data_IF_841433237218
#
_entry.id   IF_841433237218
#
_cell.length_a   1.000
_cell.length_b   1.000
_cell.length_c   1.000
_cell.angle_alpha   90.00
_cell.angle_beta   90.00
_cell.angle_gamma   90.00
#
_symmetry.space_group_name_H-M   'P 1'
#
loop_
_entity.id
_entity.type
_entity.pdbx_description
1 polymer ?
#
# COMPACT_ATOMS: atom_id res chain seq x y z
N UNK A 1 -8.31 51.34 -36.78
CA UNK A 1 -9.97 51.29 -35.82
C UNK A 1 -9.62 49.54 -35.81
N UNK A 2 -9.03 49.24 -34.79
CA UNK A 2 -9.04 47.70 -34.59
C UNK A 2 -9.90 47.22 -33.53
N UNK A 3 -11.26 46.34 -33.84
CA UNK A 3 -12.16 46.21 -33.01
C UNK A 3 -11.77 45.31 -31.45
N UNK A 4 -11.86 45.63 -30.38
CA UNK A 4 -11.89 45.60 -29.10
C UNK A 4 -12.72 44.26 -29.05
N UNK A 5 -12.47 43.06 -28.93
CA UNK A 5 -13.31 41.88 -28.10
C UNK A 5 -13.10 42.11 -27.11
N UNK A 6 -14.31 42.46 -26.59
CA UNK A 6 -14.34 42.59 -24.89
C UNK A 6 -14.21 40.72 -24.49
N UNK A 7 -13.46 40.01 -23.75
CA UNK A 7 -13.85 38.58 -23.52
C UNK A 7 -14.73 38.63 -22.31
N UNK A 8 -16.33 38.40 -22.69
CA UNK A 8 -16.63 37.89 -21.51
C UNK A 8 -16.26 36.78 -21.32
N UNK A 9 -16.29 36.42 -19.72
CA UNK A 9 -15.95 35.26 -19.68
C UNK A 9 -16.39 33.80 -20.15
N UNK A 10 -16.17 33.01 -20.92
CA UNK A 10 -15.96 31.69 -21.17
C UNK A 10 -17.16 31.14 -20.10
N UNK A 11 -17.46 31.00 -19.03
CA UNK A 11 -18.01 30.23 -17.67
C UNK A 11 -19.73 31.17 -18.25
N UNK A 12 -19.67 31.82 -18.75
CA UNK A 12 -21.39 32.70 -18.87
C UNK A 12 -21.88 31.42 -19.79
N UNK A 13 -21.21 31.19 -21.29
CA UNK A 13 -21.54 29.77 -21.95
C UNK A 13 -21.73 28.79 -21.34
N UNK A 14 -21.13 28.49 -20.47
CA UNK A 14 -21.50 27.08 -19.76
C UNK A 14 -23.08 27.25 -18.46
N UNK A 15 -22.90 28.59 -18.48
CA UNK A 15 -24.40 28.77 -17.36
C UNK A 15 -25.45 29.35 -18.34
N UNK A 16 -25.57 29.31 -19.33
CA UNK A 16 -26.48 29.49 -20.13
C UNK A 16 -27.72 28.82 -20.78
N UNK A 17 -28.57 29.35 -20.27
CA UNK A 17 -30.34 28.21 -19.96
C UNK A 17 -30.75 27.71 -21.26
N UNK A 18 -29.54 27.43 -22.11
CA UNK A 18 -29.95 26.99 -23.64
C UNK A 18 -29.11 25.36 -23.78
N UNK A 19 -28.10 25.41 -22.42
CA UNK A 19 -27.14 23.86 -22.49
C UNK A 19 -28.03 23.15 -21.42
N UNK A 20 -29.09 23.76 -20.76
CA UNK A 20 -29.74 23.44 -19.22
C UNK A 20 -30.49 22.47 -19.65
N UNK A 21 -30.20 20.80 -19.48
CA UNK A 21 -31.55 19.83 -19.40
C UNK A 21 -30.92 19.38 -17.81
N UNK A 22 -30.57 20.54 -16.83
CA UNK A 22 -30.45 20.67 -15.40
C UNK A 22 -30.99 21.29 -14.83
N UNK A 23 -31.96 21.53 -13.76
CA UNK A 23 -32.70 23.20 -13.13
C UNK A 23 -31.44 23.86 -12.33
N UNK A 24 -30.81 24.86 -12.49
CA UNK A 24 -30.15 25.32 -11.26
C UNK A 24 -28.94 26.07 -11.87
N UNK A 25 -28.74 27.05 -11.76
CA UNK A 25 -27.00 27.44 -11.97
C UNK A 25 -26.03 26.57 -10.86
N UNK A 26 -25.78 25.79 -11.85
CA UNK A 26 -24.41 24.58 -10.81
C UNK A 26 -23.44 25.42 -10.26
N UNK A 27 -23.09 25.63 -9.06
CA UNK A 27 -21.85 26.33 -8.34
C UNK A 27 -20.98 25.56 -8.22
N UNK A 28 -20.90 24.64 -7.99
CA UNK A 28 -20.02 23.13 -7.59
C UNK A 28 -19.54 22.51 -8.30
N UNK A 29 -18.39 21.68 -8.09
CA UNK A 29 -17.84 20.24 -8.54
C UNK A 29 -18.99 18.94 -8.65
N UNK A 30 -19.18 19.27 -7.47
CA UNK A 30 -20.63 17.95 -7.03
C UNK A 30 -21.61 17.87 -7.88
N UNK A 31 -22.18 19.36 -8.72
CA UNK A 31 -23.49 19.33 -9.26
C UNK A 31 -23.16 18.64 -11.33
N UNK A 32 -21.99 18.93 -11.62
CA UNK A 32 -21.50 18.40 -12.57
C UNK A 32 -21.01 16.51 -12.78
N UNK A 33 -20.45 16.54 -11.70
CA UNK A 33 -19.92 14.66 -11.65
C UNK A 33 -20.41 14.04 -10.51
N UNK A 34 -21.73 14.08 -10.11
CA UNK A 34 -22.61 13.55 -9.58
C UNK A 34 -22.88 11.80 -10.00
N UNK A 35 -22.62 12.19 -11.67
CA UNK A 35 -23.02 10.44 -12.38
C UNK A 35 -21.52 9.96 -12.69
N UNK A 36 -20.14 10.65 -12.46
CA UNK A 36 -19.15 9.75 -12.75
C UNK A 36 -19.01 8.38 -11.85
N UNK A 37 -19.54 7.29 -12.50
CA UNK A 37 -19.24 6.33 -11.96
C UNK A 37 -17.73 5.41 -12.25
N UNK A 38 -17.01 5.96 -12.32
CA UNK A 38 -16.00 5.42 -12.55
C UNK A 38 -14.57 5.71 -11.22
N UNK A 39 -15.37 6.62 -10.64
CA UNK A 39 -13.96 6.99 -9.62
C UNK A 39 -14.76 6.58 -8.28
N UNK A 40 -14.86 5.55 -7.93
CA UNK A 40 -15.90 5.22 -6.48
C UNK A 40 -14.99 5.43 -5.61
N UNK A 41 -14.05 6.19 -5.14
CA UNK A 41 -13.54 6.53 -3.96
C UNK A 41 -11.80 7.71 -3.84
N UNK A 42 -12.26 8.66 -4.91
CA UNK A 42 -11.27 10.02 -4.72
C UNK A 42 -12.24 11.09 -3.63
N UNK A 43 -11.36 10.72 -2.58
CA UNK A 43 -11.94 11.97 -1.62
C UNK A 43 -11.00 13.07 -2.05
N UNK A 44 -12.26 14.08 -2.68
CA UNK A 44 -11.84 15.32 -3.34
C UNK A 44 -12.03 16.36 -1.86
N UNK A 45 -11.81 15.85 -0.73
CA UNK A 45 -11.44 16.47 0.42
C UNK A 45 -10.40 17.20 0.97
N UNK A 46 -10.55 18.88 0.47
CA UNK A 46 -9.52 20.00 0.38
C UNK A 46 -9.65 20.63 -0.93
N UNK A 47 -10.38 19.70 -1.90
CA UNK A 47 -10.77 21.12 -3.14
C UNK A 47 -11.58 21.79 -2.56
N UNK A 48 -11.19 23.28 -3.47
CA UNK A 48 -12.21 24.80 -3.68
C UNK A 48 -13.27 24.26 -4.29
N UNK A 49 -14.36 24.04 -4.50
CA UNK A 49 -15.33 23.92 -5.42
C UNK A 49 -15.81 24.90 -6.34
N UNK A 50 -15.26 26.21 -6.07
CA UNK A 50 -14.92 26.98 -7.03
C UNK A 50 -14.00 27.37 -8.14
N UNK A 51 -12.53 26.31 -8.05
CA UNK A 51 -11.60 26.75 -8.76
C UNK A 51 -11.92 25.52 -10.29
N UNK A 52 -12.39 25.47 -11.48
CA UNK A 52 -12.66 24.79 -12.34
C UNK A 52 -11.40 25.18 -13.08
N UNK A 53 -10.78 25.69 -13.34
CA UNK A 53 -9.57 26.46 -13.82
C UNK A 53 -7.86 25.01 -13.77
N UNK A 54 -8.32 24.51 -12.48
CA UNK A 54 -7.48 23.77 -12.39
C UNK A 54 -7.24 22.66 -13.20
N UNK A 55 -8.30 21.71 -13.64
CA UNK A 55 -8.80 20.67 -13.93
C UNK A 55 -8.96 21.20 -15.85
N UNK A 56 -9.37 21.83 -15.94
CA UNK A 56 -10.52 22.44 -17.23
C UNK A 56 -9.30 23.51 -18.23
N UNK A 57 -9.59 23.22 -19.35
CA UNK A 57 -8.70 24.61 -20.29
C UNK A 57 -9.84 25.94 -20.61
N UNK A 58 -9.76 26.21 -20.34
CA UNK A 58 -10.00 27.45 -20.66
C UNK A 58 -10.25 28.56 -21.99
N UNK A 59 -9.75 28.02 -23.05
CA UNK A 59 -9.29 28.62 -24.13
C UNK A 59 -10.10 27.16 -25.58
N UNK A 60 -10.58 26.53 -25.20
CA UNK A 60 -11.15 25.48 -26.34
C UNK A 60 -12.85 25.15 -26.17
N UNK A 61 -13.18 25.24 -27.25
CA UNK A 61 -14.69 24.54 -27.26
C UNK A 61 -14.56 22.65 -27.43
N UNK A 62 -14.14 22.50 -27.24
CA UNK A 62 -13.56 20.94 -27.95
C UNK A 62 -13.95 19.96 -26.87
N UNK A 63 -14.43 18.63 -26.66
CA UNK A 63 -15.54 18.35 -26.19
C UNK A 63 -14.33 17.19 -25.01
N UNK A 64 -12.72 17.93 -25.34
CA UNK A 64 -11.75 17.07 -24.45
C UNK A 64 -11.57 18.08 -23.41
N UNK A 65 -11.92 18.97 -22.13
CA UNK A 65 -12.41 20.09 -21.28
C UNK A 65 -11.62 19.64 -20.49
N UNK A 66 -10.49 18.71 -20.12
CA UNK A 66 -9.75 18.36 -19.43
C UNK A 66 -7.94 18.80 -19.86
N UNK A 67 -7.35 19.14 -19.01
CA UNK A 67 -5.68 19.71 -19.66
C UNK A 67 -5.37 18.33 -19.81
N UNK A 68 -4.70 18.07 -20.61
CA UNK A 68 -3.82 16.81 -21.38
C UNK A 68 -3.15 16.19 -19.83
N UNK A 69 -2.29 17.43 -18.95
CA UNK A 69 -2.05 16.35 -18.04
C UNK A 69 -2.81 16.04 -17.16
N UNK A 70 -4.06 16.57 -16.79
CA UNK A 70 -5.18 15.76 -15.54
C UNK A 70 -5.55 14.73 -16.58
N UNK A 71 -5.75 14.67 -17.93
CA UNK A 71 -6.27 12.93 -18.23
C UNK A 71 -4.73 12.51 -18.04
N UNK A 72 -3.46 12.46 -18.01
CA UNK A 72 -2.25 11.55 -17.99
C UNK A 72 -2.43 11.17 -16.85
N UNK A 73 -3.45 11.94 -15.95
CA UNK A 73 -3.49 11.40 -14.34
C UNK A 73 -4.57 10.55 -14.25
N UNK A 74 -5.24 10.13 -15.13
CA UNK A 74 -6.27 9.73 -15.41
C UNK A 74 -5.88 7.97 -15.86
N UNK A 75 -4.66 7.73 -15.52
CA UNK A 75 -4.14 6.22 -16.28
C UNK A 75 -4.59 5.10 -15.50
N UNK A 76 -6.10 4.03 -16.10
CA UNK A 76 -5.80 2.87 -15.13
C UNK A 76 -7.24 2.55 -14.23
N UNK A 77 -7.82 1.82 -13.47
CA UNK A 77 -8.86 2.24 -12.39
C UNK A 77 -8.66 3.09 -11.45
N UNK A 78 -7.38 3.56 -11.05
CA UNK A 78 -7.38 4.61 -10.04
C UNK A 78 -7.05 5.87 -10.80
N UNK A 79 -6.68 6.80 -9.84
CA UNK A 79 -5.78 8.18 -10.24
C UNK A 79 -4.64 8.37 -9.49
N UNK A 80 -3.42 8.55 -10.20
CA UNK A 80 -2.21 8.53 -9.74
C UNK A 80 -2.13 9.99 -9.78
N UNK A 81 -1.76 10.36 -8.23
CA UNK A 81 -1.62 11.99 -8.04
C UNK A 81 0.29 11.95 -8.49
N UNK A 82 0.52 11.00 -8.47
CA UNK A 82 2.42 10.93 -8.86
C UNK A 82 2.81 11.66 -10.50
N UNK A 83 3.60 12.72 -9.80
CA UNK A 83 4.50 13.42 -11.38
C UNK A 83 3.17 14.06 -12.28
N UNK A 84 2.21 14.37 -11.48
CA UNK A 84 0.87 15.23 -11.99
C UNK A 84 0.80 16.51 -11.38
N UNK A 85 1.33 17.57 -11.90
CA UNK A 85 1.26 18.97 -11.40
C UNK A 85 -0.54 19.76 -10.95
N UNK A 86 -1.48 18.43 -11.43
CA UNK A 86 -2.43 18.94 -11.29
C UNK A 86 -3.44 18.13 -10.03
N UNK A 87 -2.22 17.21 -9.46
CA UNK A 87 -3.20 16.76 -8.12
C UNK A 87 -2.21 16.67 -6.56
N UNK A 88 -1.46 17.71 -6.96
CA UNK A 88 -0.84 18.14 -5.45
C UNK A 88 -2.05 18.98 -4.84
N UNK A 89 -3.45 19.22 -4.68
CA UNK A 89 -3.97 18.90 -4.14
C UNK A 89 -4.68 17.23 -3.25
N UNK A 90 -3.92 16.34 -4.18
CA UNK A 90 -4.55 14.80 -3.28
C UNK A 90 -3.26 14.61 -1.93
N UNK A 91 -1.93 15.76 -2.00
CA UNK A 91 -1.39 15.72 -0.82
C UNK A 91 -1.38 16.97 -0.05
N UNK A 92 -1.27 17.96 -0.40
CA UNK A 92 -1.41 19.71 0.02
C UNK A 92 -2.40 20.05 0.07
N UNK A 93 -2.74 21.03 1.02
CA UNK A 93 -3.60 21.71 1.57
C UNK A 93 -4.33 23.17 0.62
N UNK A 94 -5.17 23.43 -0.11
CA UNK A 94 -5.61 24.83 -0.37
C UNK A 94 -5.44 25.85 0.74
N UNK A 95 -5.07 26.46 0.13
CA UNK A 95 -5.35 28.06 1.13
C UNK A 95 -6.69 28.70 0.59
N UNK A 96 -7.43 29.37 1.51
CA UNK A 96 -8.36 30.06 1.49
C UNK A 96 -8.77 30.69 0.41
N UNK A 97 -7.60 31.43 -0.04
CA UNK A 97 -7.28 32.31 -1.41
C UNK A 97 -7.23 30.83 -3.05
N UNK A 98 -7.45 29.32 -2.81
CA UNK A 98 -7.65 28.68 -3.12
C UNK A 98 -6.27 28.55 -3.78
N UNK A 99 -4.99 28.95 -3.32
CA UNK A 99 -3.85 29.18 -3.82
C UNK A 99 -3.01 27.24 -2.89
N UNK A 100 -2.20 26.58 -4.09
CA UNK A 100 -1.33 25.28 -3.40
C UNK A 100 -0.72 25.70 -2.36
N UNK A 101 -1.06 25.13 -1.02
CA UNK A 101 -0.28 25.22 0.23
C UNK A 101 1.04 24.36 0.31
N UNK A 102 2.01 24.45 0.91
CA UNK A 102 3.05 23.45 1.09
C UNK A 102 2.52 22.62 2.08
N UNK A 103 1.97 22.59 3.25
CA UNK A 103 1.26 21.74 3.98
C UNK A 103 0.43 20.76 3.07
N UNK A 104 1.01 19.41 4.38
CA UNK A 104 -0.10 18.34 3.94
C UNK A 104 -1.60 18.17 4.43
N UNK A 105 -2.44 17.67 3.67
CA UNK A 105 -3.71 18.21 4.11
C UNK A 105 -3.92 16.84 5.37
N UNK A 106 -3.00 16.04 5.80
CA UNK A 106 -3.27 15.19 7.20
C UNK A 106 -1.46 16.04 7.57
N UNK A 107 -1.36 15.21 9.32
CA UNK A 107 -1.04 15.73 9.87
C UNK A 107 0.94 15.27 9.66
N UNK A 108 0.96 14.32 9.11
CA UNK A 108 2.32 13.40 8.18
C UNK A 108 2.00 12.83 6.65
N UNK A 109 3.21 12.52 6.17
CA UNK A 109 2.94 12.37 4.44
C UNK A 109 2.65 10.52 4.95
N UNK A 110 3.06 9.81 6.16
CA UNK A 110 2.16 8.41 6.46
C UNK A 110 1.22 8.49 5.85
N UNK A 111 0.09 9.36 6.80
CA UNK A 111 -1.34 9.56 6.94
C UNK A 111 -1.88 10.42 5.46
N UNK A 112 -1.12 10.88 4.55
CA UNK A 112 -1.72 11.35 3.20
C UNK A 112 -1.04 10.01 2.31
N UNK A 113 -0.19 9.41 2.23
CA UNK A 113 0.72 8.04 1.60
C UNK A 113 -0.99 7.23 1.74
N UNK A 114 -0.53 6.76 3.42
CA UNK A 114 -1.78 5.61 3.54
C UNK A 114 -3.81 5.72 3.03
N UNK A 115 -3.70 7.14 2.69
CA UNK A 115 -5.16 6.86 1.59
C UNK A 115 -4.58 5.96 0.28
N UNK A 116 -3.60 5.96 -0.40
CA UNK A 116 -3.96 4.91 -1.54
C UNK A 116 -2.64 3.89 -1.37
N UNK A 117 -2.00 4.14 -0.19
CA UNK A 117 -0.87 3.25 -0.29
C UNK A 117 -1.15 2.08 1.32
N UNK A 118 -2.13 2.01 1.42
CA UNK A 118 -2.47 1.11 2.96
C UNK A 118 -2.29 -0.24 2.41
N UNK A 119 -2.70 -0.88 3.46
CA UNK A 119 -2.91 -2.44 3.46
C UNK A 119 -4.22 -3.42 2.27
N UNK A 120 -4.65 -2.33 2.17
CA UNK A 120 -5.72 -2.85 1.22
C UNK A 120 -5.76 -2.51 -0.47
N UNK A 121 -4.63 -1.78 -0.69
CA UNK A 121 -4.47 -1.26 -1.79
C UNK A 121 -2.97 -1.65 -2.18
N UNK A 122 -2.23 -1.78 -1.99
CA UNK A 122 -0.98 -1.37 -2.19
C UNK A 122 -0.13 -3.21 -1.52
N UNK A 123 0.37 -4.17 -2.92
CA UNK A 123 0.69 -4.98 -2.23
C UNK A 123 2.33 -5.49 -2.50
N UNK A 124 3.22 -4.33 -2.55
CA UNK A 124 4.81 -4.06 -2.94
C UNK A 124 5.19 -3.26 -2.07
N UNK A 125 4.52 -2.64 -0.85
CA UNK A 125 5.71 -1.38 -0.36
C UNK A 125 5.58 -1.46 1.24
N UNK A 126 5.22 -2.43 1.62
CA UNK A 126 5.26 -2.62 3.00
C UNK A 126 6.54 -2.54 3.81
N UNK A 127 7.18 -2.15 3.88
CA UNK A 127 8.00 -1.13 4.68
C UNK A 127 7.72 -0.60 5.98
N UNK A 128 8.10 -0.73 7.19
CA UNK A 128 8.01 -0.06 8.56
C UNK A 128 8.09 1.51 8.62
N UNK A 129 7.97 1.65 8.79
CA UNK A 129 7.34 3.84 9.09
C UNK A 129 6.77 4.36 9.97
N UNK A 130 6.34 5.33 10.52
CA UNK A 130 6.30 6.19 11.34
C UNK A 130 6.38 5.46 13.08
N UNK A 131 7.75 4.99 12.82
CA UNK A 131 8.49 4.69 14.49
C UNK A 131 10.08 5.44 14.49
N UNK A 132 9.78 5.97 16.37
CA UNK A 132 11.05 6.76 16.17
C UNK A 132 12.08 6.28 15.93
N UNK A 133 12.87 7.26 15.47
CA UNK A 133 14.67 6.95 14.92
C UNK A 133 15.20 7.00 16.24
N UNK A 134 15.83 6.05 16.50
CA UNK A 134 16.95 5.91 17.62
C UNK A 134 18.38 5.97 17.10
N UNK A 135 19.18 6.59 16.81
CA UNK A 135 20.69 6.30 16.30
C UNK A 135 21.37 5.74 17.16
N UNK A 136 21.77 4.62 16.69
CA UNK A 136 22.90 3.84 17.61
C UNK A 136 24.45 3.52 16.70
N UNK A 137 25.06 2.62 17.42
CA UNK A 137 26.10 2.03 16.49
C UNK A 137 26.16 1.47 15.29
N UNK A 138 25.28 0.93 15.35
CA UNK A 138 24.40 -0.10 14.00
C UNK A 138 23.54 0.85 13.20
N UNK A 139 23.02 1.75 13.30
CA UNK A 139 22.19 2.33 12.48
C UNK A 139 21.88 4.09 12.72
N UNK A 140 22.66 4.67 11.95
CA UNK A 140 22.75 5.79 11.72
C UNK A 140 21.90 6.63 10.11
N UNK A 141 20.69 7.04 10.30
CA UNK A 141 20.34 7.50 9.40
C UNK A 141 21.19 8.95 9.24
N UNK A 142 21.40 9.37 7.17
CA UNK A 142 22.21 10.50 6.89
C UNK A 142 21.10 11.80 6.86
N UNK A 143 22.03 12.95 7.00
CA UNK A 143 21.08 14.11 7.36
C UNK A 143 20.30 14.35 5.94
N UNK A 144 20.47 13.85 4.62
CA UNK A 144 19.81 14.14 3.68
C UNK A 144 18.52 13.24 3.95
N UNK A 145 18.57 12.28 5.02
CA UNK A 145 16.95 11.50 4.87
C UNK A 145 16.38 11.83 5.86
N UNK A 146 15.65 13.07 5.66
CA UNK A 146 14.43 13.42 6.66
C UNK A 146 13.98 12.98 7.48
N UNK A 147 13.71 13.38 8.67
CA UNK A 147 12.35 12.48 9.92
C UNK A 147 11.56 13.71 10.07
N UNK A 148 10.63 13.02 10.33
CA UNK A 148 9.36 14.05 10.88
C UNK A 148 9.48 13.70 12.20
N UNK A 149 9.46 14.54 13.12
CA UNK A 149 9.39 14.99 14.72
C UNK A 149 9.92 13.55 14.76
N UNK A 150 11.28 13.20 15.00
CA UNK A 150 12.17 12.23 15.46
C UNK A 150 11.72 11.11 14.29
N UNK A 151 10.48 10.80 13.82
CA UNK A 151 10.15 9.45 12.99
C UNK A 151 10.41 9.40 11.71
N UNK A 152 10.79 8.25 11.51
CA UNK A 152 10.73 7.52 10.36
C UNK A 152 9.58 7.37 9.22
N UNK A 153 9.46 8.49 8.23
CA UNK A 153 8.47 8.12 7.79
C UNK A 153 8.68 8.28 5.94
N UNK A 154 7.52 7.94 5.28
CA UNK A 154 7.52 7.14 3.91
C UNK A 154 8.22 8.76 2.92
N UNK A 155 8.51 10.05 3.19
CA UNK A 155 9.72 10.93 3.07
C UNK A 155 10.82 10.99 3.60
N UNK A 156 11.25 9.98 4.72
CA UNK A 156 12.19 9.82 5.25
C UNK A 156 13.27 9.16 4.13
N UNK A 157 12.40 7.77 3.14
CA UNK A 157 13.22 7.21 2.20
C UNK A 157 13.10 7.85 0.38
N UNK A 158 11.18 8.91 0.08
CA UNK A 158 10.52 8.90 -0.57
C UNK A 158 10.90 10.25 -1.15
N UNK A 159 10.92 10.50 -2.22
CA UNK A 159 11.12 11.95 -2.47
C UNK A 159 10.37 12.20 -4.11
N UNK A 160 9.41 12.89 -3.93
CA UNK A 160 8.11 13.39 -5.09
C UNK A 160 8.68 14.53 -5.32
N UNK A 161 8.60 15.33 -6.83
CA UNK A 161 8.40 16.48 -7.48
C UNK A 161 7.25 17.31 -7.30
N UNK A 162 7.49 18.39 -6.90
CA UNK A 162 6.75 19.38 -6.86
C UNK A 162 7.08 20.66 -7.95
N UNK A 163 5.89 21.32 -8.25
CA UNK A 163 6.10 21.90 -9.57
C UNK A 163 7.08 22.90 -9.20
N UNK A 164 7.37 23.53 -7.88
CA UNK A 164 8.21 24.57 -7.39
C UNK A 164 9.89 24.18 -6.95
N UNK A 165 9.85 22.79 -6.58
CA UNK A 165 11.26 22.08 -7.01
C UNK A 165 11.93 22.05 -7.88
N UNK A 166 12.94 22.91 -7.77
CA UNK A 166 13.59 22.70 -8.73
C UNK A 166 15.22 21.91 -8.92
N UNK A 167 15.30 21.75 -7.62
CA UNK A 167 16.47 21.19 -7.43
C UNK A 167 16.68 19.32 -7.31
N UNK A 168 15.41 18.88 -7.66
CA UNK A 168 15.17 17.87 -6.81
C UNK A 168 14.23 16.61 -6.80
N UNK A 169 14.71 15.77 -7.81
CA UNK A 169 14.05 15.02 -9.10
C UNK A 169 14.51 13.55 -7.73
N UNK A 170 13.34 12.73 -8.08
CA UNK A 170 13.49 11.06 -7.38
C UNK A 170 14.94 10.33 -8.30
N UNK A 171 15.50 9.79 -7.93
CA UNK A 171 16.68 9.21 -8.27
C UNK A 171 16.61 7.75 -8.75
N UNK A 172 15.13 7.82 -9.24
CA UNK A 172 14.77 6.03 -9.65
C UNK A 172 13.36 6.27 -9.94
N UNK A 173 12.71 5.33 -10.25
CA UNK A 173 11.11 5.01 -11.25
C UNK A 173 10.77 4.99 -9.60
N UNK A 174 11.29 4.52 -8.53
CA UNK A 174 10.60 4.03 -7.27
C UNK A 174 10.73 5.56 -5.84
N UNK A 175 10.49 5.99 -6.29
CA UNK A 175 11.00 8.03 -5.88
C UNK A 175 11.87 7.66 -4.79
N UNK A 176 12.54 6.33 -4.65
CA UNK A 176 13.87 6.55 -3.64
C UNK A 176 14.81 8.18 -3.95
N UNK A 177 15.21 8.76 -2.68
CA UNK A 177 15.88 9.65 -2.14
C UNK A 177 17.41 9.85 -3.28
N UNK A 178 17.68 8.68 -3.24
CA UNK A 178 19.11 8.25 -3.63
C UNK A 178 19.09 7.10 -4.69
N UNK A 179 19.97 7.19 -5.74
CA UNK A 179 20.07 5.51 -6.71
C UNK A 179 20.58 4.74 -5.59
N UNK A 180 20.12 3.46 -5.81
CA UNK A 180 20.36 2.24 -5.14
C UNK A 180 20.58 0.57 -6.72
N UNK A 181 21.52 0.00 -6.39
CA UNK A 181 21.09 -0.74 -7.52
C UNK A 181 20.76 -2.31 -6.89
N UNK A 182 20.39 -2.40 -5.50
CA UNK A 182 19.37 -2.91 -4.95
C UNK A 182 18.68 -2.49 -4.02
N UNK A 183 17.61 -3.24 -3.05
CA UNK A 183 16.99 -2.56 -1.82
C UNK A 183 17.65 -2.88 -0.70
N UNK A 184 18.49 -3.77 -0.83
CA UNK A 184 19.65 -4.15 0.14
C UNK A 184 20.25 -2.87 0.55
N UNK A 185 21.50 -2.52 -1.18
CA UNK A 185 22.18 -1.49 -0.69
C UNK A 185 21.37 -0.37 -0.31
N UNK A 186 20.12 -0.10 -0.85
CA UNK A 186 19.88 1.13 -0.08
C UNK A 186 19.58 1.93 1.74
N UNK A 187 18.97 -0.19 1.85
CA UNK A 187 19.11 -0.02 3.24
C UNK A 187 20.09 0.09 3.64
N UNK A 188 21.88 -0.19 3.68
CA UNK A 188 23.05 0.51 3.83
C UNK A 188 22.90 1.85 3.60
N UNK A 189 22.53 2.31 3.19
CA UNK A 189 22.20 3.79 3.41
C UNK A 189 22.31 4.08 4.77
N UNK A 190 21.59 3.54 5.76
CA UNK A 190 21.48 3.87 6.72
C UNK A 190 21.65 2.46 8.23
N UNK A 191 22.05 1.22 7.70
CA UNK A 191 22.28 0.58 8.51
C UNK A 191 23.82 0.12 8.24
N UNK A 192 24.50 -0.73 9.50
CA UNK A 192 26.14 -0.90 9.05
C UNK A 192 26.02 -1.94 8.62
N UNK A 193 27.00 -2.18 7.33
CA UNK A 193 26.81 -3.73 6.55
C UNK A 193 27.22 -4.79 6.77
N UNK A 194 27.86 -4.88 8.62
CA UNK A 194 28.87 -5.76 9.04
C UNK A 194 27.31 -6.25 10.17
N UNK A 195 26.71 -5.70 10.49
CA UNK A 195 25.11 -5.50 11.86
C UNK A 195 24.39 -5.50 11.01
N UNK A 196 24.05 -5.22 9.72
CA UNK A 196 22.65 -5.15 8.80
C UNK A 196 22.16 -6.71 8.61
N UNK A 197 21.79 -7.34 9.84
CA UNK A 197 20.45 -8.87 9.96
C UNK A 197 19.46 -8.06 9.35
N UNK A 198 19.12 -8.73 7.95
CA UNK A 198 17.64 -8.10 7.77
C UNK A 198 16.77 -9.20 9.19
N UNK A 199 15.79 -8.06 9.49
CA UNK A 199 15.13 -8.50 10.33
C UNK A 199 14.26 -9.62 9.85
N UNK A 200 14.53 -10.82 10.70
CA UNK A 200 13.78 -12.13 10.38
C UNK A 200 12.54 -12.26 11.74
N UNK A 201 11.36 -11.23 11.00
CA UNK A 201 9.93 -11.91 11.96
C UNK A 201 10.04 -13.44 12.48
N UNK A 202 10.51 -14.23 11.45
CA UNK A 202 10.10 -16.20 11.90
C UNK A 202 11.69 -16.33 12.66
N UNK A 203 12.22 -15.32 13.37
CA UNK A 203 13.26 -15.77 14.26
C UNK A 203 12.58 -15.68 15.36
N UNK A 204 11.91 -16.07 16.00
CA UNK A 204 10.92 -15.94 17.38
C UNK A 204 11.46 -16.26 18.80
N UNK A 205 12.45 -17.64 18.49
CA UNK A 205 13.51 -17.33 19.91
C UNK A 205 14.86 -16.41 20.14
N UNK A 206 15.11 -16.54 21.13
CA UNK A 206 16.60 -15.72 21.79
C UNK A 206 17.49 -17.44 21.20
N UNK A 207 18.86 -17.34 21.83
CA UNK A 207 19.55 -18.34 21.97
C UNK A 207 19.62 -18.91 23.37
N UNK A 208 19.12 -18.41 24.20
CA UNK A 208 18.57 -19.29 25.06
C UNK A 208 16.64 -19.78 25.23
N UNK A 209 16.27 -19.94 24.22
CA UNK A 209 14.95 -20.04 23.64
C UNK A 209 13.78 -19.00 24.74
N UNK A 210 14.39 -18.02 25.03
CA UNK A 210 13.02 -17.12 25.48
C UNK A 210 12.43 -16.66 24.01
N UNK A 211 11.21 -15.99 24.50
CA UNK A 211 10.49 -15.72 23.33
C UNK A 211 11.02 -14.11 22.49
N UNK A 212 11.32 -13.47 21.48
CA UNK A 212 11.72 -12.63 21.05
C UNK A 212 9.87 -11.51 20.79
N UNK A 213 9.67 -11.12 21.64
CA UNK A 213 8.08 -10.41 21.97
C UNK A 213 7.94 -9.62 20.65
N UNK A 214 8.98 -8.74 20.41
CA UNK A 214 9.19 -7.60 19.25
C UNK A 214 8.55 -8.14 17.65
N UNK A 215 8.65 -9.52 17.52
CA UNK A 215 8.76 -10.56 16.31
C UNK A 215 7.41 -10.79 16.30
N UNK A 216 6.18 -10.82 17.42
CA UNK A 216 4.28 -11.03 17.06
C UNK A 216 4.22 -10.02 16.56
N UNK A 217 4.75 -8.41 17.02
CA UNK A 217 4.09 -7.63 16.38
C UNK A 217 4.33 -7.05 15.37
N UNK A 218 5.22 -7.82 14.55
CA UNK A 218 5.50 -7.70 12.86
C UNK A 218 4.07 -7.57 12.19
N UNK A 219 3.43 -8.95 12.64
CA UNK A 219 2.42 -9.67 11.83
C UNK A 219 1.17 -9.33 12.54
N UNK A 220 1.44 -9.29 13.86
CA UNK A 220 0.14 -9.35 15.00
C UNK A 220 -0.44 -7.92 15.14
N UNK A 221 -1.17 -7.45 15.26
CA UNK A 221 -2.16 -5.71 15.88
C UNK A 221 -1.53 -5.89 17.47
N UNK A 222 -1.27 -6.90 18.35
CA UNK A 222 -0.59 -6.94 19.71
C UNK A 222 -0.11 -8.17 19.56
N UNK A 223 0.55 -8.42 20.67
CA UNK A 223 1.27 -9.65 21.09
C UNK A 223 0.03 -10.69 21.70
N UNK A 224 -0.08 -12.12 20.48
CA UNK A 224 -0.29 -12.87 21.45
C UNK A 224 -0.23 -13.98 22.66
N UNK A 225 -1.04 -13.82 23.64
CA UNK A 225 -0.67 -14.74 24.55
C UNK A 225 -0.63 -16.55 24.41
N UNK A 226 0.63 -17.25 24.28
CA UNK A 226 0.45 -18.33 23.81
C UNK A 226 0.10 -19.48 24.52
N UNK A 227 -0.49 -19.38 25.70
CA UNK A 227 -0.88 -20.34 26.65
C UNK A 227 -2.76 -20.43 26.85
N UNK A 228 -3.23 -19.22 26.46
CA UNK A 228 -4.66 -18.64 26.89
C UNK A 228 -5.39 -18.29 25.53
N UNK A 229 -4.92 -17.47 24.67
CA UNK A 229 -5.24 -17.40 22.95
C UNK A 229 -5.60 -18.41 22.26
N UNK A 230 -6.77 -18.61 21.51
CA UNK A 230 -7.09 -19.60 20.84
C UNK A 230 -6.58 -18.77 19.81
N UNK A 231 -6.01 -19.63 18.86
CA UNK A 231 -4.61 -19.16 17.43
C UNK A 231 -5.53 -18.86 16.27
N UNK A 232 -6.99 -19.48 16.87
CA UNK A 232 -7.70 -19.21 15.81
C UNK A 232 -8.73 -17.94 15.50
N UNK A 233 -8.99 -17.25 17.12
CA UNK A 233 -9.82 -16.35 17.30
C UNK A 233 -9.57 -15.08 17.87
N UNK A 234 -8.78 -15.16 18.70
CA UNK A 234 -8.12 -13.90 19.71
C UNK A 234 -6.69 -13.47 18.80
N UNK A 235 -6.12 -13.94 17.87
CA UNK A 235 -5.21 -13.05 17.22
C UNK A 235 -5.48 -12.58 16.10
N UNK A 236 -5.38 -10.73 16.33
CA UNK A 236 -5.55 -10.39 15.42
C UNK A 236 -3.99 -9.60 14.67
N UNK A 237 -4.56 -9.80 13.20
CA UNK A 237 -3.44 -9.58 12.20
C UNK A 237 -3.24 -7.55 12.06
N UNK A 238 -2.14 -7.47 11.55
CA UNK A 238 -2.54 -5.85 11.02
C UNK A 238 -2.75 -5.49 9.85
N UNK A 239 -3.46 -6.38 9.21
CA UNK A 239 -3.86 -6.95 7.71
C UNK A 239 -4.23 -8.41 7.58
N UNK A 240 -4.86 -8.42 5.85
CA UNK A 240 -5.04 -9.94 5.80
C UNK A 240 -3.51 -10.52 5.34
N UNK A 241 -3.40 -12.35 5.48
CA UNK A 241 -2.04 -12.78 5.94
C UNK A 241 -1.08 -12.74 4.50
N UNK A 242 -1.79 -12.21 3.53
CA UNK A 242 -0.69 -12.72 2.21
C UNK A 242 -0.45 -11.50 1.80
N UNK A 243 -1.15 -9.80 2.32
CA UNK A 243 -0.86 -8.40 2.31
C UNK A 243 0.95 -8.60 3.39
N UNK A 244 0.73 -9.40 4.30
CA UNK A 244 1.59 -9.12 5.84
C UNK A 244 2.85 -10.02 4.77
N UNK A 245 2.70 -10.88 4.51
CA UNK A 245 3.50 -12.08 3.68
C UNK A 245 4.39 -11.20 2.53
N UNK A 246 3.68 -10.87 1.93
CA UNK A 246 3.95 -9.82 0.51
C UNK A 246 4.64 -9.02 0.53
N UNK A 247 4.62 -7.79 1.68
CA UNK A 247 5.37 -6.77 2.59
C UNK A 247 6.30 -7.11 2.61
N UNK A 248 6.79 -8.26 3.16
CA UNK A 248 8.29 -8.86 3.18
C UNK A 248 8.92 -9.21 2.19
N UNK A 249 8.19 -10.40 1.24
CA UNK A 249 8.37 -11.51 0.46
C UNK A 249 7.54 -10.79 -0.93
N UNK A 250 8.53 -10.52 -1.99
CA UNK A 250 8.08 -10.28 -3.40
C UNK A 250 7.48 -11.83 -4.16
N UNK A 251 6.68 -12.68 -3.72
CA UNK A 251 5.84 -13.62 -4.30
C UNK A 251 5.73 -13.80 -5.51
N UNK A 252 5.55 -13.92 -6.97
CA UNK A 252 4.94 -13.99 -8.03
C UNK A 252 3.80 -14.62 -8.04
N UNK A 253 2.59 -14.12 -8.50
CA UNK A 253 1.14 -14.36 -8.63
C UNK A 253 1.18 -15.81 -9.14
N UNK A 254 2.25 -16.96 -9.73
CA UNK A 254 2.22 -17.72 -10.11
C UNK A 254 3.03 -18.80 -9.15
N UNK A 255 3.27 -18.26 -7.85
CA UNK A 255 3.68 -19.18 -6.90
C UNK A 255 2.70 -20.45 -6.13
N UNK A 256 3.01 -21.51 -6.30
CA UNK A 256 4.50 -22.05 -6.30
C UNK A 256 4.86 -23.23 -7.36
N UNK A 257 3.84 -23.09 -8.78
CA UNK A 257 4.56 -24.25 -9.89
C UNK A 257 4.05 -23.35 -10.97
N UNK A 258 4.47 -22.16 -11.48
CA UNK A 258 3.31 -21.38 -12.20
C UNK A 258 1.99 -21.22 -12.36
N UNK A 259 1.39 -21.82 -11.41
CA UNK A 259 0.06 -21.26 -10.80
C UNK A 259 -0.41 -20.62 -10.26
N UNK A 260 -1.40 -19.98 -10.10
CA UNK A 260 -2.20 -18.69 -8.80
C UNK A 260 -2.48 -19.70 -8.21
N UNK A 261 -2.31 -19.94 -6.96
CA UNK A 261 -2.94 -21.01 -5.62
C UNK A 261 -3.69 -20.35 -4.80
N UNK A 262 -3.99 -18.78 -5.00
CA UNK A 262 -4.40 -17.91 -4.09
C UNK A 262 -5.46 -17.35 -4.63
N UNK A 263 -6.37 -18.90 -4.16
CA UNK A 263 -7.89 -19.10 -4.55
C UNK A 263 -8.58 -19.82 -3.93
N UNK A 264 -10.27 -19.87 -3.94
CA UNK A 264 -10.86 -20.91 -3.21
C UNK A 264 -10.95 -22.19 -3.96
N UNK A 265 -10.35 -22.99 -2.48
CA UNK A 265 -10.55 -24.71 -3.29
C UNK A 265 -12.06 -24.89 -3.88
N UNK A 266 -12.04 -26.18 -4.19
CA UNK A 266 -13.30 -26.61 -5.03
C UNK A 266 -14.22 -27.35 -3.11
N UNK A 267 -15.33 -27.93 -3.14
CA UNK A 267 -15.65 -28.42 -2.07
C UNK A 267 -15.06 -29.91 -2.08
N UNK A 268 -15.12 -30.20 -3.37
CA UNK A 268 -14.14 -31.77 -3.02
C UNK A 268 -12.69 -31.47 -2.62
N UNK A 269 -12.13 -30.63 -2.77
CA UNK A 269 -10.63 -30.70 -2.36
C UNK A 269 -10.85 -29.88 -0.97
N UNK A 270 -11.69 -29.24 -0.12
CA UNK A 270 -11.88 -28.61 1.21
C UNK A 270 -12.29 -30.40 1.75
N UNK A 271 -12.98 -31.08 1.35
CA UNK A 271 -13.31 -32.26 2.24
C UNK A 271 -11.77 -33.10 2.15
N UNK A 272 -11.32 -33.65 1.24
CA UNK A 272 -10.13 -34.24 1.02
C UNK A 272 -8.93 -33.27 1.86
N UNK A 273 -9.02 -32.35 1.64
CA UNK A 273 -7.87 -31.48 2.99
C UNK A 273 -8.40 -31.52 4.44
N UNK A 274 -9.33 -31.75 4.60
CA UNK A 274 -9.79 -31.34 6.03
C UNK A 274 -9.60 -33.29 6.46
N UNK A 275 -9.80 -34.59 5.43
CA UNK A 275 -10.13 -35.36 6.19
C UNK A 275 -8.53 -36.03 6.46
N UNK A 276 -7.09 -35.49 5.44
CA UNK A 276 -5.81 -35.37 5.74
C UNK A 276 -5.63 -34.49 6.67
N UNK A 277 -6.03 -33.38 6.91
CA UNK A 277 -5.62 -32.39 8.08
C UNK A 277 -5.75 -33.73 9.54
N UNK A 278 -6.81 -34.66 9.58
CA UNK A 278 -7.62 -35.34 10.49
C UNK A 278 -6.52 -36.23 10.93
N UNK A 279 -5.98 -36.81 9.48
CA UNK A 279 -5.52 -37.91 9.72
C UNK A 279 -3.69 -37.87 9.97
N UNK A 280 -2.99 -36.72 9.39
CA UNK A 280 -1.82 -36.21 9.93
C UNK A 280 -1.79 -35.77 11.40
N UNK A 281 -3.02 -35.00 11.82
CA UNK A 281 -3.11 -34.43 13.31
C UNK A 281 -2.02 -32.95 12.94
N UNK A 282 -2.41 -32.27 11.90
CA UNK A 282 -1.35 -31.29 11.93
C UNK A 282 -2.36 -29.66 11.64
N UNK A 283 -1.97 -28.36 11.83
CA UNK A 283 -3.21 -27.29 11.78
C UNK A 283 -2.66 -26.97 10.54
N UNK A 284 -3.47 -26.57 9.61
CA UNK A 284 -3.86 -26.04 8.28
C UNK A 284 -4.38 -25.42 8.14
N UNK A 285 -4.16 -24.11 7.95
CA UNK A 285 -4.68 -23.09 7.97
C UNK A 285 -5.50 -22.61 6.47
N UNK A 286 -6.90 -22.14 6.37
CA UNK A 286 -7.41 -21.93 5.31
C UNK A 286 -8.25 -20.31 5.47
N UNK A 287 -8.34 -19.42 4.81
CA UNK A 287 -9.07 -18.53 4.67
C UNK A 287 -10.60 -18.74 4.61
N UNK A 288 -11.13 -17.32 4.58
CA UNK A 288 -12.55 -17.37 4.18
C UNK A 288 -12.70 -18.15 3.10
N UNK A 289 -13.74 -18.37 3.28
CA UNK A 289 -14.44 -19.58 1.95
C UNK A 289 -13.46 -20.92 1.45
N UNK A 290 -12.79 -20.94 2.32
CA UNK A 290 -12.17 -22.50 1.81
C UNK A 290 -10.84 -21.80 0.64
N UNK A 291 -10.39 -20.71 0.80
CA UNK A 291 -9.54 -20.07 -0.06
C UNK A 291 -8.20 -20.05 0.51
N UNK A 292 -6.93 -20.48 -0.22
CA UNK A 292 -5.65 -20.63 0.03
C UNK A 292 -5.18 -19.29 0.01
N UNK A 293 -3.86 -19.89 1.60
CA UNK A 293 -2.89 -18.58 1.89
C UNK A 293 -1.55 -18.68 1.49
N UNK A 294 -0.63 -17.86 2.10
CA UNK A 294 0.82 -17.70 2.20
C UNK A 294 1.15 -19.02 3.40
N UNK A 295 0.35 -19.01 4.09
CA UNK A 295 0.08 -19.88 5.45
C UNK A 295 -0.48 -21.33 5.36
N UNK A 296 -1.04 -21.44 4.58
CA UNK A 296 -1.86 -22.65 4.56
C UNK A 296 -0.67 -23.67 4.06
N UNK A 297 0.41 -23.37 3.08
CA UNK A 297 1.51 -23.71 2.79
C UNK A 297 3.17 -23.79 3.81
N UNK A 298 3.34 -22.76 4.12
CA UNK A 298 4.15 -21.78 5.03
C UNK A 298 3.91 -21.72 6.16
N UNK A 299 4.67 -22.38 7.05
CA UNK A 299 5.01 -22.44 8.65
C UNK A 299 5.70 -20.60 8.93
N UNK A 300 4.66 -19.65 9.10
CA UNK A 300 5.30 -18.04 9.73
C UNK A 300 6.29 -18.53 11.09
N UNK A 301 5.50 -19.18 11.87
CA UNK A 301 6.20 -19.16 13.45
C UNK A 301 7.75 -20.09 13.16
N UNK A 302 8.58 -19.92 14.17
CA UNK A 302 9.33 -20.73 14.68
C UNK A 302 8.94 -22.20 14.80
N UNK A 303 9.93 -23.15 13.92
CA UNK A 303 9.13 -24.52 14.87
C UNK A 303 9.41 -24.71 16.62
N UNK A 304 7.93 -25.15 16.64
CA UNK A 304 7.56 -26.01 18.14
C UNK A 304 7.00 -23.95 19.01
N UNK A 305 7.44 -23.02 18.60
CA UNK A 305 6.40 -22.11 19.10
C UNK A 305 4.93 -21.92 19.58
N UNK A 306 4.53 -22.99 18.33
CA UNK A 306 3.06 -23.19 19.06
C UNK A 306 2.63 -24.88 18.32
N UNK A 307 2.60 -25.67 18.95
CA UNK A 307 2.41 -27.03 19.12
C UNK A 307 1.07 -27.14 17.82
N UNK A 308 1.67 -28.65 16.95
CA UNK A 308 0.85 -29.37 16.06
C UNK A 308 0.70 -28.06 14.82
N UNK A 309 1.45 -26.71 15.01
CA UNK A 309 1.49 -26.13 13.51
C UNK A 309 2.07 -27.10 12.38
N UNK A 310 3.27 -27.80 12.69
CA UNK A 310 4.41 -28.59 11.61
C UNK A 310 4.52 -29.80 12.64
N UNK A 311 4.94 -30.58 11.69
CA UNK A 311 5.42 -31.98 11.95
C UNK A 311 7.16 -32.18 12.43
N UNK A 312 7.50 -31.01 11.84
CA UNK A 312 9.22 -30.79 11.62
C UNK A 312 9.79 -29.34 11.49
N UNK A 313 11.08 -29.11 11.39
CA UNK A 313 11.53 -27.63 10.91
C UNK A 313 11.84 -28.52 9.29
N UNK A 314 11.05 -27.51 7.88
CA UNK A 314 11.40 -27.91 7.03
C UNK A 314 12.13 -26.88 5.94
N UNK A 315 12.34 -27.01 4.88
CA UNK A 315 13.09 -26.38 4.11
C UNK A 315 12.30 -25.50 3.35
N UNK A 316 12.52 -24.15 3.42
CA UNK A 316 11.82 -22.75 3.00
C UNK A 316 10.26 -22.64 3.98
N UNK A 317 10.77 -23.02 5.36
CA UNK A 317 9.79 -23.35 6.13
C UNK A 317 8.13 -23.92 5.73
N UNK A 318 8.41 -24.69 5.14
CA UNK A 318 6.94 -25.57 4.54
C UNK A 318 6.47 -26.10 6.15
N UNK A 319 4.81 -26.42 5.95
CA UNK A 319 4.56 -27.16 6.86
C UNK A 319 4.58 -28.98 7.00
N UNK A 320 4.77 -29.17 6.05
CA UNK A 320 5.62 -30.64 5.66
C UNK A 320 7.04 -30.65 4.98
N UNK A 321 7.52 -31.89 5.00
CA UNK A 321 9.39 -32.44 4.72
C UNK A 321 9.17 -31.69 3.35
N UNK A 322 8.44 -32.10 2.15
CA UNK A 322 8.88 -32.65 1.07
C UNK A 322 7.39 -31.74 0.30
N UNK A 323 7.64 -30.92 -0.70
CA UNK A 323 6.81 -29.67 -1.61
C UNK A 323 5.38 -30.86 -2.11
N UNK A 324 6.49 -32.14 -1.96
CA UNK A 324 5.06 -32.80 -2.56
C UNK A 324 4.08 -33.45 -1.89
N UNK A 325 4.78 -33.31 -0.69
CA UNK A 325 3.35 -34.19 0.32
C UNK A 325 2.29 -32.65 0.83
N UNK A 326 2.89 -31.39 0.52
CA UNK A 326 2.24 -30.63 1.02
C UNK A 326 1.18 -30.45 -0.49
N UNK A 327 1.48 -30.68 -1.26
CA UNK A 327 0.64 -30.47 -2.88
C UNK A 327 -0.15 -31.55 -2.41
N UNK A 328 -0.07 -32.92 -1.65
CA UNK A 328 -1.18 -34.39 -1.66
C UNK A 328 -2.14 -33.60 -0.35
N UNK A 329 -1.98 -32.89 0.38
CA UNK A 329 -2.67 -32.49 1.41
C UNK A 329 -3.84 -32.32 0.89
N UNK A 330 -3.94 -31.48 -1.04
CA UNK A 330 -5.15 -30.96 -1.26
C UNK A 330 -5.52 -31.61 -2.55
N UNK A 331 -4.58 -32.01 -3.31
CA UNK A 331 -4.39 -32.82 -4.71
C UNK A 331 -4.09 -34.26 -4.01
N UNK A 332 -5.65 -35.07 -4.76
CA UNK A 332 -5.69 -36.45 -4.82
C UNK A 332 -5.03 -36.60 -5.55
N UNK A 333 -4.03 -37.69 -5.80
CA UNK A 333 -3.30 -38.52 -6.58
C UNK A 333 -3.40 -38.84 -7.55
#
# INVERSE_FOLDING_TARGET
MIFGFEQKPVCEKCHDSTFQNAEGSLKDCKSCHKNFTHMKELSLEGFNDKDCTFCHNHYSFDRFYLKSGFIRSLKGKYLNPHNSSYMCVSCHKTTETGKMSKKLLFPNDVKVCERCHNEKYVTMEAHSVNFEYRESEHVKIPDNFPLYIGKVTCLTCHKFKCEKDTGHVAANDYYLRVKANSRQQFCLRCHVSRDFKRYNPHIQFDEKGNIIHETCVVCHSKEPNLRTDDIRKDVELKGTVNEICNGCHMIRTDHPTGVNHIKKMSNKMLTYLKDNIKEKNIYFPIGEEGKVLCVTCHLPHQFRLIEGQAKGKYPKRTRLLSGYDLCLMCHEK
#
